data_IF_069331470465
#
_entry.id   IF_069331470465
#
_cell.length_a   1.000
_cell.length_b   1.000
_cell.length_c   1.000
_cell.angle_alpha   90.00
_cell.angle_beta   90.00
_cell.angle_gamma   90.00
#
_symmetry.space_group_name_H-M   'P 1'
#
loop_
_entity.id
_entity.type
_entity.pdbx_description
1 polymer ?
#
# COMPACT_ATOMS: atom_id res chain seq x y z
N UNK A 1 19.43 5.37 -1.92
CA UNK A 1 19.80 5.22 -0.77
C UNK A 1 19.91 3.55 -0.56
N UNK A 2 20.89 2.68 -0.07
CA UNK A 2 21.15 1.47 0.40
C UNK A 2 20.22 0.51 0.93
N UNK A 3 19.21 0.30 0.85
CA UNK A 3 17.92 -0.40 1.01
C UNK A 3 18.32 -1.50 2.12
N UNK A 4 19.66 -2.41 2.19
CA UNK A 4 20.12 -3.15 2.86
C UNK A 4 20.28 -2.25 4.48
N UNK A 5 20.83 -1.52 4.50
CA UNK A 5 20.66 -0.69 5.49
C UNK A 5 20.06 0.70 6.10
N UNK A 6 19.08 0.74 5.32
CA UNK A 6 18.17 1.61 5.48
C UNK A 6 17.14 1.48 6.23
N UNK A 7 16.25 2.43 6.74
CA UNK A 7 15.47 1.66 7.93
C UNK A 7 15.49 1.33 8.99
N UNK A 8 16.72 0.95 9.25
CA UNK A 8 16.82 -0.04 10.48
C UNK A 8 16.56 0.32 11.65
N UNK A 9 15.37 -0.26 12.42
CA UNK A 9 15.22 0.04 13.61
C UNK A 9 16.38 -0.70 14.95
N UNK A 10 16.27 0.12 16.26
CA UNK A 10 16.59 -0.68 17.46
C UNK A 10 17.53 -1.62 17.36
N UNK A 11 16.36 -2.67 16.93
CA UNK A 11 16.18 -4.21 17.31
C UNK A 11 17.40 -4.69 16.04
N UNK A 12 17.26 -4.45 14.88
CA UNK A 12 18.38 -4.34 14.06
C UNK A 12 19.28 -3.37 13.13
N UNK A 13 20.05 -2.41 14.50
CA UNK A 13 21.07 -1.66 14.00
C UNK A 13 22.37 -2.03 13.72
N UNK A 14 22.44 -3.49 14.41
CA UNK A 14 23.84 -4.20 14.08
C UNK A 14 23.62 -5.16 13.45
N UNK A 15 22.26 -5.60 13.00
CA UNK A 15 21.87 -7.29 12.26
C UNK A 15 22.74 -7.38 11.17
N UNK A 16 23.36 -8.18 10.20
CA UNK A 16 23.76 -8.52 9.37
C UNK A 16 22.78 -8.38 7.95
N UNK A 17 23.41 -7.79 7.03
CA UNK A 17 22.43 -7.00 5.32
C UNK A 17 22.14 -8.98 4.94
N UNK A 18 20.84 -8.21 4.55
CA UNK A 18 19.83 -9.09 4.25
C UNK A 18 20.88 -9.80 3.18
N UNK A 19 20.15 -10.81 2.35
CA UNK A 19 20.38 -11.29 1.35
C UNK A 19 19.82 -10.21 -0.05
N UNK A 20 20.42 -10.84 -1.01
CA UNK A 20 19.64 -10.16 -2.09
C UNK A 20 18.01 -10.84 -2.18
N UNK A 21 17.48 -9.94 -2.89
CA UNK A 21 16.37 -9.93 -3.25
C UNK A 21 15.84 -10.21 -4.49
N UNK A 22 15.02 -11.59 -5.01
CA UNK A 22 14.93 -12.41 -6.12
C UNK A 22 13.81 -11.99 -6.43
N UNK A 23 12.98 -11.89 -7.96
CA UNK A 23 12.08 -11.33 -7.68
C UNK A 23 11.24 -12.27 -8.96
N UNK A 24 10.50 -13.74 -9.12
CA UNK A 24 10.39 -14.30 -10.39
C UNK A 24 8.80 -13.58 -10.90
N UNK A 25 8.83 -13.22 -11.84
CA UNK A 25 7.53 -12.45 -12.21
C UNK A 25 6.14 -13.23 -11.70
N UNK A 26 6.56 -14.85 -11.96
CA UNK A 26 5.70 -15.44 -11.88
C UNK A 26 4.99 -16.03 -10.81
N UNK A 27 5.55 -15.46 -9.88
CA UNK A 27 5.26 -15.69 -8.43
C UNK A 27 5.18 -14.34 -7.49
N UNK A 28 5.22 -13.08 -7.97
CA UNK A 28 4.84 -11.75 -7.51
C UNK A 28 3.96 -11.41 -7.97
N UNK A 29 3.12 -10.37 -7.13
CA UNK A 29 1.90 -9.22 -7.08
C UNK A 29 2.55 -7.89 -6.86
N UNK A 30 2.28 -6.88 -7.95
CA UNK A 30 2.37 -5.62 -7.04
C UNK A 30 0.38 -5.41 -6.47
N UNK A 31 0.43 -4.81 -5.31
CA UNK A 31 -0.17 -4.74 -4.55
C UNK A 31 -0.28 -3.30 -4.37
N UNK A 32 -1.16 -2.45 -4.61
CA UNK A 32 -1.55 -1.36 -4.77
C UNK A 32 -2.86 -0.69 -3.79
N UNK A 33 -2.24 -0.08 -2.06
CA UNK A 33 -3.29 -0.08 -1.28
C UNK A 33 -4.19 1.23 -1.64
N UNK A 34 -5.01 1.63 -1.98
CA UNK A 34 -5.95 2.90 -0.72
C UNK A 34 -6.02 4.20 -1.59
N UNK A 35 -4.75 4.08 -3.04
CA UNK A 35 -5.04 5.22 -3.60
C UNK A 35 -5.78 5.58 -4.29
N UNK A 36 -6.93 6.21 -3.83
CA UNK A 36 -8.11 6.42 -3.93
C UNK A 36 -8.59 7.92 -4.10
N UNK A 37 -9.69 8.47 -5.00
CA UNK A 37 -9.98 9.97 -5.16
C UNK A 37 -10.26 10.71 -3.55
N UNK A 38 -11.32 10.16 -3.15
CA UNK A 38 -11.13 11.29 -1.92
C UNK A 38 -10.05 10.97 -0.74
N UNK A 39 -9.09 10.59 -0.90
CA UNK A 39 -8.01 11.17 -0.23
C UNK A 39 -7.24 12.13 -0.44
N UNK A 40 -7.25 12.43 -1.91
CA UNK A 40 -6.38 13.33 -2.91
C UNK A 40 -7.49 14.72 -2.89
N UNK A 41 -8.37 14.90 -2.13
CA UNK A 41 -9.84 15.77 -2.51
C UNK A 41 -9.30 16.68 -1.39
N UNK A 42 -9.39 18.21 -1.86
CA UNK A 42 -8.97 19.07 -0.61
C UNK A 42 -10.37 19.68 0.61
N UNK A 43 -9.57 19.68 1.60
CA UNK A 43 -10.39 19.88 2.51
C UNK A 43 -11.44 21.02 2.73
N UNK A 44 -12.32 20.86 3.29
CA UNK A 44 -13.63 21.85 2.99
C UNK A 44 -12.70 23.02 4.54
N UNK A 45 -12.16 22.63 5.47
CA UNK A 45 -11.66 23.64 5.94
C UNK A 45 -10.49 24.13 5.87
N UNK A 46 -9.99 25.23 5.63
CA UNK A 46 -8.50 26.14 5.44
C UNK A 46 -7.77 25.41 5.92
N UNK A 47 -7.96 25.64 7.40
CA UNK A 47 -6.66 24.96 8.27
C UNK A 47 -6.04 23.80 8.04
N UNK A 48 -7.31 22.91 8.03
CA UNK A 48 -7.13 21.45 7.98
C UNK A 48 -6.51 21.39 6.33
N UNK A 49 -7.15 22.17 5.51
CA UNK A 49 -6.44 22.03 4.14
C UNK A 49 -4.71 22.05 4.28
N UNK A 50 -4.72 23.49 4.58
CA UNK A 50 -2.80 23.46 4.87
C UNK A 50 -2.22 22.58 5.34
N UNK A 51 -2.59 21.78 6.39
CA UNK A 51 -2.58 21.24 7.30
C UNK A 51 -1.78 19.69 6.53
N UNK A 52 -3.41 19.47 5.53
CA UNK A 52 -2.88 18.47 4.88
C UNK A 52 -1.89 18.21 3.34
N UNK A 53 -1.34 19.92 3.09
CA UNK A 53 -0.94 20.01 1.74
C UNK A 53 0.38 19.03 1.64
N UNK A 54 1.42 19.27 2.70
CA UNK A 54 3.08 18.43 2.55
C UNK A 54 2.63 16.61 1.91
N UNK A 55 1.16 16.07 2.30
CA UNK A 55 0.44 14.70 2.05
C UNK A 55 0.36 15.28 0.40
N UNK A 56 -0.62 16.04 0.14
CA UNK A 56 -0.91 16.11 -1.37
C UNK A 56 0.50 16.26 -2.19
N UNK A 57 1.34 16.72 -2.13
CA UNK A 57 2.85 17.40 -2.69
C UNK A 57 3.09 16.10 -2.48
N UNK A 58 2.97 15.08 -1.32
CA UNK A 58 4.04 14.21 -1.69
C UNK A 58 3.53 13.04 -2.44
N UNK A 59 2.37 12.36 -2.66
CA UNK A 59 0.88 12.12 -3.33
C UNK A 59 1.03 12.50 -5.02
N UNK A 60 1.42 13.37 -5.23
CA UNK A 60 1.22 14.01 -6.30
C UNK A 60 2.63 14.17 -6.88
N UNK A 61 3.79 14.26 -6.64
CA UNK A 61 4.92 14.80 -7.24
C UNK A 61 5.86 13.93 -6.85
N UNK A 62 5.38 12.43 -6.04
CA UNK A 62 6.13 11.71 -6.10
C UNK A 62 5.47 9.71 -6.24
N UNK A 63 4.34 9.71 -5.06
CA UNK A 63 4.05 8.32 -5.04
C UNK A 63 3.23 7.84 -6.16
N UNK A 64 2.30 9.08 -6.86
CA UNK A 64 0.99 8.68 -7.69
C UNK A 64 2.18 8.44 -9.10
N UNK A 65 3.34 9.00 -9.51
CA UNK A 65 4.44 8.66 -10.73
C UNK A 65 4.98 7.92 -10.48
N UNK A 66 5.40 7.56 -9.82
CA UNK A 66 6.03 6.19 -9.16
C UNK A 66 5.92 5.22 -9.03
N UNK A 67 4.24 5.36 -8.48
CA UNK A 67 3.62 4.07 -8.66
C UNK A 67 2.90 3.51 -9.85
N UNK A 68 2.31 4.59 -10.68
CA UNK A 68 2.05 4.61 -12.38
C UNK A 68 3.21 3.55 -13.10
N UNK A 69 4.29 4.29 -12.60
CA UNK A 69 5.28 3.55 -13.75
C UNK A 69 5.73 1.83 -13.04
N UNK A 70 5.97 1.99 -11.47
CA UNK A 70 6.11 0.45 -11.25
C UNK A 70 4.72 -0.37 -11.69
N UNK A 71 3.62 -0.12 -12.13
CA UNK A 71 2.72 -0.96 -12.53
C UNK A 71 2.69 -0.97 -14.26
N UNK A 72 3.65 -0.11 -14.66
CA UNK A 72 3.60 0.09 -15.93
C UNK A 72 4.68 -1.20 -16.42
N UNK A 73 5.76 -1.17 -15.44
CA UNK A 73 6.91 -2.15 -15.63
C UNK A 73 6.21 -3.81 -15.17
N UNK A 74 5.10 -3.83 -14.28
CA UNK A 74 4.81 -5.09 -13.67
C UNK A 74 4.08 -5.72 -15.04
N UNK A 75 3.73 -4.61 -15.41
CA UNK A 75 2.21 -4.85 -16.45
C UNK A 75 3.13 -5.45 -17.59
N UNK A 76 4.17 -4.77 -18.12
CA UNK A 76 5.41 -5.09 -18.90
C UNK A 76 6.43 -6.44 -19.30
N UNK A 77 6.63 -6.97 -17.75
CA UNK A 77 7.30 -8.39 -16.83
C UNK A 77 6.11 -8.82 -16.75
N UNK A 78 4.74 -9.15 -16.87
CA UNK A 78 3.49 -10.18 -16.74
C UNK A 78 3.69 -10.37 -15.21
N UNK A 79 3.67 -9.38 -14.77
CA UNK A 79 4.21 -9.44 -13.12
C UNK A 79 2.54 -9.12 -12.73
N UNK A 80 1.95 -10.08 -11.97
CA UNK A 80 0.02 -9.33 -11.66
C UNK A 80 -0.03 -8.29 -10.89
N UNK A 81 -1.25 -7.34 -11.43
CA UNK A 81 -1.26 -6.17 -10.05
C UNK A 81 -2.31 -6.10 -9.73
N UNK A 82 -2.62 -5.99 -8.63
CA UNK A 82 -3.57 -6.16 -7.29
C UNK A 82 -4.27 -4.84 -6.50
N UNK A 83 -5.40 -4.53 -7.11
CA UNK A 83 -5.99 -3.32 -6.45
C UNK A 83 -6.71 -3.70 -5.06
N UNK A 84 -6.32 -3.10 -3.54
CA UNK A 84 -7.65 -3.31 -2.60
C UNK A 84 -7.73 -1.80 -2.15
N UNK A 85 -8.70 -1.29 -2.32
CA UNK A 85 -9.22 -0.21 -1.97
C UNK A 85 -10.32 -1.14 -0.65
N UNK A 86 -10.28 0.55 0.30
CA UNK A 86 -11.44 0.96 1.56
C UNK A 86 -12.20 1.39 0.76
N UNK A 87 -13.55 0.49 1.28
CA UNK A 87 -14.84 0.73 0.52
C UNK A 87 -16.41 0.33 1.91
N UNK A 88 -17.10 1.12 1.48
CA UNK A 88 -18.55 0.16 2.46
C UNK A 88 -19.13 -0.73 1.14
N UNK A 89 -19.91 -2.04 1.52
CA UNK A 89 -20.55 -2.52 0.73
C UNK A 89 -22.27 -1.94 1.18
N UNK A 90 -22.42 -1.28 1.74
CA UNK A 90 -23.68 -0.86 2.46
C UNK A 90 -23.45 0.81 2.33
N UNK A 91 -24.58 1.71 1.70
CA UNK A 91 -24.25 2.98 1.64
C UNK A 91 -24.42 3.62 3.12
N UNK A 92 -24.58 3.20 3.90
CA UNK A 92 -25.08 3.24 5.20
C UNK A 92 -23.62 3.35 6.63
N UNK A 93 -22.36 2.64 5.78
CA UNK A 93 -21.45 2.18 5.95
C UNK A 93 -21.13 1.17 7.47
N UNK A 94 -22.24 0.34 7.63
CA UNK A 94 -22.82 -0.51 8.61
C UNK A 94 -22.12 -1.76 8.89
N UNK A 95 -21.31 -1.90 7.63
CA UNK A 95 -20.27 -3.20 7.69
C UNK A 95 -18.75 -2.80 7.67
N UNK A 96 -18.74 -1.67 8.10
CA UNK A 96 -16.90 -1.11 8.72
C UNK A 96 -16.55 -1.91 9.71
N UNK A 97 -15.60 -2.60 9.85
CA UNK A 97 -14.82 -2.23 11.22
C UNK A 97 -15.06 -1.42 12.39
N UNK A 98 -15.16 -1.57 13.57
CA UNK A 98 -15.66 -0.49 15.02
C UNK A 98 -14.41 0.86 14.08
N UNK A 99 -13.55 0.30 14.53
CA UNK A 99 -12.28 1.56 14.20
C UNK A 99 -12.67 2.31 12.58
N UNK A 100 -13.21 2.01 11.74
CA UNK A 100 -13.63 2.40 10.86
C UNK A 100 -14.61 3.51 10.95
N UNK A 101 -15.39 2.88 12.00
CA UNK A 101 -16.93 3.79 11.86
C UNK A 101 -16.88 4.90 12.89
N UNK A 102 -16.02 5.29 13.97
CA UNK A 102 -15.55 5.88 15.10
C UNK A 102 -16.09 7.72 14.89
N UNK A 103 -17.20 8.25 15.16
CA UNK A 103 -17.12 9.74 14.89
C UNK A 103 -16.26 10.50 15.37
N UNK A 104 -15.66 11.50 14.67
CA UNK A 104 -14.63 12.74 15.02
C UNK A 104 -13.59 12.07 14.65
N UNK A 105 -12.87 11.18 13.93
CA UNK A 105 -12.08 10.94 13.89
C UNK A 105 -11.42 9.72 12.92
N UNK A 106 -12.12 9.29 12.81
CA UNK A 106 -12.04 8.04 11.46
C UNK A 106 -12.81 7.77 10.64
N UNK A 107 -14.08 8.30 10.75
CA UNK A 107 -15.31 8.48 9.85
C UNK A 107 -15.39 8.67 8.23
N UNK A 108 -14.90 8.04 7.60
CA UNK A 108 -14.89 8.26 5.99
C UNK A 108 -16.14 7.13 5.67
N UNK A 109 -17.47 7.63 5.31
CA UNK A 109 -18.36 6.88 4.25
C UNK A 109 -18.11 7.22 2.77
N UNK A 110 -17.61 6.05 2.53
CA UNK A 110 -17.20 5.66 1.25
C UNK A 110 -17.73 4.20 0.59
N UNK A 111 -19.17 4.80 -0.03
CA UNK A 111 -19.47 3.54 -0.82
C UNK A 111 -19.37 3.02 -1.58
N UNK A 112 -19.14 1.77 -2.21
CA UNK A 112 -18.43 1.12 -3.26
C UNK A 112 -18.15 1.74 -4.54
N UNK A 113 -20.05 2.38 -4.77
CA UNK A 113 -20.01 2.37 -6.21
C UNK A 113 -19.96 4.14 -6.68
N UNK A 114 -19.10 4.40 -5.45
CA UNK A 114 -19.19 6.16 -5.33
C UNK A 114 -18.15 6.51 -6.34
N UNK A 115 -17.59 7.72 -6.83
CA UNK A 115 -16.78 7.99 -8.36
C UNK A 115 -15.07 8.41 -6.92
N UNK A 116 -15.35 8.68 -5.72
CA UNK A 116 -14.60 9.58 -4.55
C UNK A 116 -14.00 8.09 -3.62
N UNK A 117 -15.36 6.61 -3.95
CA UNK A 117 -14.19 5.06 -3.21
C UNK A 117 -13.05 4.50 -4.27
N UNK A 118 -13.30 4.91 -6.10
CA UNK A 118 -12.42 4.61 -6.96
C UNK A 118 -11.01 5.12 -6.64
N UNK A 119 -9.90 3.98 -7.20
CA UNK A 119 -8.53 4.33 -7.70
C UNK A 119 -8.37 5.82 -8.58
N UNK A 120 -7.21 6.28 -8.07
CA UNK A 120 -7.11 7.68 -8.66
C UNK A 120 -6.76 7.42 -10.50
N UNK A 121 -7.68 8.11 -11.40
CA UNK A 121 -7.20 7.70 -12.93
C UNK A 121 -6.11 7.19 -13.66
N UNK A 122 -4.78 8.01 -12.76
CA UNK A 122 -3.59 7.71 -13.19
C UNK A 122 -3.56 6.34 -12.72
N UNK A 123 -3.96 5.80 -12.17
CA UNK A 123 -3.35 3.96 -11.76
C UNK A 123 -4.94 3.26 -12.06
N UNK A 124 -5.35 3.62 -12.68
CA UNK A 124 -6.87 2.92 -12.82
C UNK A 124 -6.56 1.87 -13.32
N UNK A 125 -7.21 0.35 -12.58
CA UNK A 125 -7.14 -0.94 -13.29
C UNK A 125 -7.22 -1.02 -14.73
N UNK A 126 -6.68 -2.25 -15.25
CA UNK A 126 -6.67 -2.43 -16.53
C UNK A 126 -7.46 -4.06 -16.82
N UNK A 127 -8.09 -4.30 -17.84
CA UNK A 127 -8.34 -5.57 -18.12
C UNK A 127 -9.30 -6.11 -17.12
N UNK A 128 -8.62 -7.64 -16.81
CA UNK A 128 -9.08 -7.97 -15.85
C UNK A 128 -8.27 -7.86 -14.28
N UNK A 129 -7.72 -7.17 -14.21
CA UNK A 129 -6.52 -6.56 -12.62
C UNK A 129 -7.76 -7.05 -11.55
N UNK A 130 -7.55 -7.67 -10.87
CA UNK A 130 -8.34 -8.02 -9.28
C UNK A 130 -8.31 -6.11 -8.54
N UNK A 131 -9.58 -6.24 -8.32
CA UNK A 131 -9.28 -4.99 -7.08
C UNK A 131 -10.52 -5.74 -6.46
N UNK A 132 -10.01 -5.84 -5.12
CA UNK A 132 -10.51 -6.02 -3.93
C UNK A 132 -11.27 -4.71 -3.00
N UNK A 133 -12.35 -5.44 -2.55
CA UNK A 133 -13.06 -3.98 -1.51
C UNK A 133 -12.58 -4.59 0.10
N UNK A 134 -12.39 -3.98 0.46
CA UNK A 134 -12.07 -4.04 2.47
C UNK A 134 -13.15 -2.67 3.43
N UNK A 135 -13.27 -3.88 3.77
CA UNK A 135 -13.90 -2.71 4.74
C UNK A 135 -13.52 -2.47 6.45
N UNK A 136 -11.89 -2.66 6.45
CA UNK A 136 -10.87 -2.79 7.24
C UNK A 136 -9.56 -2.56 6.64
N UNK A 137 -8.79 -2.11 7.79
CA UNK A 137 -7.31 -1.61 7.21
C UNK A 137 -6.29 -2.32 6.39
N UNK A 138 -6.46 -3.56 6.87
CA UNK A 138 -5.48 -4.97 6.42
C UNK A 138 -6.42 -5.33 4.89
N UNK A 139 -6.17 -4.92 3.65
CA UNK A 139 -6.06 -5.97 2.34
C UNK A 139 -6.38 -7.54 2.76
N UNK A 140 -6.01 -8.37 3.50
CA UNK A 140 -5.98 -9.76 3.67
C UNK A 140 -7.53 -9.73 4.95
N UNK A 141 -7.94 -9.27 5.72
CA UNK A 141 -8.49 -9.24 7.21
C UNK A 141 -10.26 -9.11 6.38
N UNK A 142 -10.70 -9.74 6.01
CA UNK A 142 -12.41 -9.82 5.76
C UNK A 142 -12.40 -10.12 4.35
N UNK A 143 -11.72 -10.40 3.74
CA UNK A 143 -11.38 -10.42 2.23
C UNK A 143 -11.01 -11.85 1.46
N UNK A 144 -11.54 -12.09 0.06
CA UNK A 144 -10.68 -13.32 -0.32
C UNK A 144 -9.45 -13.12 -1.05
N UNK A 145 -8.39 -12.28 -0.45
CA UNK A 145 -7.25 -12.03 -1.26
C UNK A 145 -5.84 -12.54 -0.65
N UNK A 146 -6.14 -13.47 0.30
CA UNK A 146 -5.34 -14.75 0.56
C UNK A 146 -5.62 -15.59 0.03
N UNK A 147 -6.77 -16.27 -0.48
CA UNK A 147 -7.29 -17.47 -1.23
C UNK A 147 -6.86 -17.13 -2.37
N UNK A 148 -7.26 -15.21 -3.17
CA UNK A 148 -6.55 -15.82 -4.61
C UNK A 148 -5.14 -15.57 -4.82
N UNK A 149 -4.30 -14.61 -3.84
CA UNK A 149 -2.48 -15.21 -4.07
C UNK A 149 -2.12 -16.34 -3.49
N UNK A 150 -2.29 -17.41 -2.90
CA UNK A 150 -2.58 -19.03 -2.88
C UNK A 150 -2.78 -19.52 -4.01
N UNK A 151 -3.61 -19.39 -4.27
CA UNK A 151 -4.68 -20.31 -5.95
C UNK A 151 -3.91 -19.66 -7.04
N UNK A 152 -3.24 -18.46 -6.99
CA UNK A 152 -1.96 -17.94 -8.08
C UNK A 152 -0.40 -18.28 -8.00
N UNK A 153 -0.82 -19.25 -7.00
CA UNK A 153 0.81 -19.58 -6.02
C UNK A 153 2.32 -18.28 -5.61
N UNK A 154 1.55 -17.25 -5.69
CA UNK A 154 2.30 -16.03 -5.15
C UNK A 154 2.85 -16.29 -4.07
N UNK A 155 4.45 -16.02 -3.85
CA UNK A 155 5.51 -16.09 -2.80
C UNK A 155 5.42 -14.62 -2.46
N UNK A 156 5.92 -13.62 -3.71
CA UNK A 156 6.34 -12.27 -3.44
C UNK A 156 5.58 -11.43 -3.59
N UNK A 157 5.26 -10.38 -2.76
CA UNK A 157 3.95 -9.39 -2.53
C UNK A 157 4.76 -8.19 -2.30
N UNK A 158 4.96 -7.25 -3.05
CA UNK A 158 5.56 -5.81 -3.58
C UNK A 158 4.27 -4.70 -3.40
N UNK A 159 4.35 -4.14 -2.07
CA UNK A 159 3.03 -3.26 -1.89
C UNK A 159 3.70 -1.98 -1.80
N UNK A 160 2.65 -1.32 -2.11
CA UNK A 160 2.86 0.20 -2.33
C UNK A 160 1.36 1.15 -1.90
N UNK A 161 1.01 2.36 -1.84
CA UNK A 161 -0.21 2.67 -1.21
C UNK A 161 -0.19 3.27 0.18
N UNK A 162 -1.11 3.98 0.78
CA UNK A 162 -1.55 4.49 1.96
C UNK A 162 -2.51 3.84 2.76
N UNK A 163 -2.41 4.45 3.82
CA UNK A 163 -1.25 5.23 4.33
C UNK A 163 -0.10 4.02 5.17
N UNK A 164 0.88 4.70 5.05
CA UNK A 164 2.10 3.54 5.21
C UNK A 164 1.98 2.95 6.66
N UNK A 165 1.53 4.15 7.66
CA UNK A 165 1.48 3.67 9.51
C UNK A 165 -0.04 2.89 9.26
N UNK A 166 -0.85 2.91 8.47
CA UNK A 166 -2.15 2.29 8.54
C UNK A 166 -2.45 0.85 7.88
N UNK A 167 -2.98 1.34 6.29
CA UNK A 167 -3.64 0.20 5.74
C UNK A 167 -2.18 -1.09 5.02
N UNK A 168 -0.98 0.34 5.13
CA UNK A 168 -0.18 -0.65 4.20
C UNK A 168 0.51 -1.61 5.19
N UNK A 169 0.71 -0.60 6.54
CA UNK A 169 1.51 -1.42 7.53
C UNK A 169 0.58 -2.43 8.40
N UNK A 170 -0.58 -2.84 8.69
CA UNK A 170 -1.65 -3.54 8.41
C UNK A 170 -1.76 -4.95 7.79
N UNK A 171 -1.65 -4.03 6.32
CA UNK A 171 -1.14 -5.46 5.56
C UNK A 171 -0.11 -6.00 5.43
N UNK A 172 0.73 -5.52 5.36
CA UNK A 172 2.80 -6.22 5.47
C UNK A 172 2.61 -6.79 6.82
N UNK A 173 2.03 -6.62 7.65
CA UNK A 173 2.05 -7.56 8.62
C UNK A 173 0.91 -8.73 9.12
N UNK A 174 0.05 -8.62 7.85
CA UNK A 174 -0.88 -9.93 7.44
C UNK A 174 -0.04 -10.77 6.54
N UNK A 175 0.45 -10.12 5.57
CA UNK A 175 0.86 -10.71 4.77
C UNK A 175 2.29 -11.56 4.80
N UNK A 176 2.81 -10.86 5.93
CA UNK A 176 4.34 -11.24 6.42
C UNK A 176 3.74 -12.93 7.89
N UNK A 177 2.95 -12.77 8.61
CA UNK A 177 2.53 -13.38 8.95
C UNK A 177 1.70 -14.58 8.53
N UNK A 178 1.49 -14.44 7.27
CA UNK A 178 0.90 -15.99 6.35
C UNK A 178 2.23 -16.74 5.54
N UNK A 179 3.23 -15.94 6.04
CA UNK A 179 4.43 -16.38 4.92
C UNK A 179 4.55 -15.83 3.29
N UNK A 180 4.02 -14.75 3.12
CA UNK A 180 4.67 -14.05 2.07
C UNK A 180 5.71 -13.52 2.06
N UNK A 181 7.05 -13.19 1.25
CA UNK A 181 7.99 -12.49 1.26
C UNK A 181 7.47 -11.00 0.82
N UNK A 182 7.53 -10.16 1.55
CA UNK A 182 7.27 -8.71 1.60
C UNK A 182 7.75 -7.86 0.96
N UNK A 183 7.67 -7.09 -0.13
CA UNK A 183 8.70 -5.76 -0.23
C UNK A 183 7.89 -4.76 -0.24
N UNK A 184 8.14 -3.37 0.75
CA UNK A 184 7.77 -2.37 0.96
C UNK A 184 8.48 -0.82 -0.21
N UNK A 185 7.13 -0.40 -0.77
CA UNK A 185 8.47 0.37 -1.74
C UNK A 185 8.18 1.95 -1.01
N UNK A 186 9.01 2.74 -1.03
CA UNK A 186 9.00 3.84 -0.04
C UNK A 186 8.48 4.79 -0.40
N UNK A 187 9.24 5.05 -2.01
CA UNK A 187 8.83 6.04 -2.93
C UNK A 187 7.40 5.75 -3.42
N UNK A 188 6.47 4.76 -3.52
CA UNK A 188 5.58 4.68 -4.10
C UNK A 188 4.23 4.49 -2.35
N UNK A 189 4.69 5.22 -1.07
CA UNK A 189 3.34 5.14 0.09
C UNK A 189 3.99 6.38 0.60
N UNK A 190 2.81 6.73 1.03
CA UNK A 190 2.56 7.71 2.14
C UNK A 190 2.16 7.83 3.47
N UNK A 191 2.59 7.89 4.17
CA UNK A 191 1.81 8.90 5.55
C UNK A 191 1.24 10.07 5.58
N UNK A 192 0.29 10.45 6.16
CA UNK A 192 0.04 12.14 6.53
C UNK A 192 0.95 12.84 6.98
N UNK A 193 1.78 12.51 7.25
CA UNK A 193 3.48 13.32 7.48
C UNK A 193 4.76 12.34 7.23
N UNK A 194 5.74 12.83 6.45
CA UNK A 194 6.97 12.01 6.38
C UNK A 194 7.59 11.92 7.28
N UNK A 195 7.42 12.47 8.84
CA UNK A 195 7.68 12.00 10.03
C UNK A 195 6.97 10.89 10.61
N UNK A 196 5.59 10.42 10.29
CA UNK A 196 4.76 9.26 10.03
C UNK A 196 5.35 8.29 9.68
N UNK A 197 5.65 8.16 8.03
CA UNK A 197 5.86 7.65 7.05
C UNK A 197 6.78 7.07 7.13
N UNK A 198 8.49 7.61 7.84
CA UNK A 198 9.51 7.10 8.13
C UNK A 198 9.52 6.18 9.46
N UNK A 199 9.01 6.88 10.31
CA UNK A 199 8.65 5.99 11.34
C UNK A 199 8.34 4.68 11.10
N UNK A 200 7.07 4.43 11.01
CA UNK A 200 6.41 3.47 10.36
C UNK A 200 7.20 2.56 9.50
N UNK A 201 7.91 2.66 8.44
CA UNK A 201 9.26 1.79 7.55
C UNK A 201 10.26 1.67 8.58
N UNK A 202 10.90 2.75 9.69
CA UNK A 202 11.61 1.83 10.45
C UNK A 202 11.16 0.87 11.61
N UNK A 203 9.71 0.71 11.71
CA UNK A 203 8.75 -0.12 12.47
C UNK A 203 8.97 -1.93 11.76
N UNK A 204 8.47 -1.92 10.77
CA UNK A 204 8.16 -3.22 9.75
C UNK A 204 9.71 -3.42 9.23
N UNK A 205 10.50 -2.15 8.94
CA UNK A 205 11.19 -3.29 7.89
C UNK A 205 12.36 -4.52 8.72
N UNK A 206 12.98 -5.32 8.28
CA UNK A 206 13.93 -6.22 8.65
C UNK A 206 12.41 -7.37 9.05
N UNK A 207 12.07 -7.00 9.95
CA UNK A 207 10.46 -8.16 10.88
C UNK A 207 9.58 -8.35 9.76
N UNK A 208 9.06 -7.79 9.06
CA UNK A 208 7.62 -8.33 8.20
C UNK A 208 8.08 -8.03 7.24
N UNK A 209 9.16 -6.71 6.65
CA UNK A 209 9.54 -6.30 4.72
C UNK A 209 10.75 -6.20 4.79
N UNK A 210 10.94 -5.97 3.73
CA UNK A 210 12.53 -5.14 3.50
C UNK A 210 11.64 -3.77 2.53
N UNK A 211 11.90 -2.63 3.13
CA UNK A 211 11.93 -1.49 2.68
C UNK A 211 12.75 -0.86 1.67
N UNK A 212 12.42 -0.74 0.46
CA UNK A 212 13.29 0.00 -1.06
C UNK A 212 12.95 0.69 -1.48
N UNK A 213 13.39 1.15 -2.58
CA UNK A 213 12.80 2.36 -3.49
C UNK A 213 12.40 1.61 -4.75
N UNK A 214 11.63 2.28 -5.50
CA UNK A 214 11.14 1.71 -7.09
C UNK A 214 12.14 1.54 -7.88
N UNK A 215 13.43 1.88 -7.80
CA UNK A 215 14.38 1.83 -8.36
C UNK A 215 15.33 0.49 -8.44
N UNK A 216 14.98 0.24 -6.75
CA UNK A 216 15.73 -0.90 -6.24
C UNK A 216 14.73 -2.47 -6.79
N UNK A 217 13.33 -1.84 -6.68
CA UNK A 217 12.52 -3.03 -7.17
C UNK A 217 12.61 -3.60 -8.70
N UNK A 218 12.95 -2.47 -9.86
CA UNK A 218 13.51 -2.86 -10.74
C UNK A 218 14.33 -3.86 -11.04
N UNK A 219 15.30 -3.84 -10.09
CA UNK A 219 16.88 -4.47 -10.08
C UNK A 219 16.64 -6.09 -9.66
N UNK A 220 15.48 -5.84 -9.10
CA UNK A 220 15.14 -7.47 -8.80
C UNK A 220 14.58 -8.48 -9.54
N UNK A 221 14.02 -8.20 -10.37
CA UNK A 221 13.65 -9.29 -11.10
C UNK A 221 14.08 -10.17 -11.84
N UNK A 222 14.13 -11.04 -12.53
CA UNK A 222 14.96 -12.13 -12.85
C UNK A 222 14.36 -12.78 -14.56
#
# INVERSE_FOLDING_TARGET
MNWKTAYRSFYYATAEQPEDIVLDPARTVLLVIDIQNTYLEPKDDAEEDRRWQPFFARMNDVVIPNTAALIADARERGVEVIFARIACLKDDGRDRSLSQKKPGFNYLLMPKDRADSHVVSALEPQGDEIVVLKTTDSALTGTNLRLILRNMEIENVVVTGIFTDQCVSSTVRSLADESFNVVVVDDCCAAATDELHRHELEIINMIYCHVVSRDDVLTFYT
#
